data_IF_884467094710
#
_entry.id   IF_884467094710
#
_cell.length_a   1.000
_cell.length_b   1.000
_cell.length_c   1.000
_cell.angle_alpha   90.00
_cell.angle_beta   90.00
_cell.angle_gamma   90.00
#
_symmetry.space_group_name_H-M   'P 1'
#
loop_
_entity.id
_entity.type
_entity.pdbx_description
1 polymer ?
#
# COMPACT_ATOMS: atom_id res chain seq x y z
N UNK A 1 -8.18 -6.88 -25.44
CA UNK A 1 -8.29 -6.58 -23.78
C UNK A 1 -6.40 -6.11 -23.86
N UNK A 2 -5.80 -5.26 -23.30
CA UNK A 2 -5.01 -4.65 -23.21
C UNK A 2 -4.17 -5.95 -21.87
N UNK A 3 -3.01 -6.36 -22.54
CA UNK A 3 -2.21 -7.74 -21.39
C UNK A 3 -1.94 -6.87 -20.38
N UNK A 4 -1.94 -7.36 -18.92
CA UNK A 4 -1.68 -6.91 -18.11
C UNK A 4 -0.46 -7.44 -17.56
N UNK A 5 0.72 -6.84 -18.18
CA UNK A 5 1.68 -6.51 -17.78
C UNK A 5 2.04 -6.55 -16.32
N UNK A 6 2.94 -8.01 -15.59
CA UNK A 6 3.39 -7.89 -14.50
C UNK A 6 4.10 -7.28 -14.47
N UNK A 7 4.00 -6.18 -13.06
CA UNK A 7 5.16 -5.16 -12.53
C UNK A 7 6.72 -6.35 -11.99
N UNK A 8 7.69 -5.84 -12.76
CA UNK A 8 8.57 -6.41 -12.15
C UNK A 8 9.48 -5.57 -10.42
N UNK A 9 9.80 -6.17 -10.16
CA UNK A 9 10.80 -5.16 -9.10
C UNK A 9 11.71 -4.33 -9.12
N UNK A 10 12.41 -4.51 -10.35
CA UNK A 10 13.07 -3.28 -10.96
C UNK A 10 11.89 -1.87 -11.47
N UNK A 11 10.64 -2.06 -11.61
CA UNK A 11 9.71 -1.08 -11.76
C UNK A 11 9.32 -0.43 -10.32
N UNK A 12 9.23 -1.18 -9.64
CA UNK A 12 8.94 -1.03 -7.85
C UNK A 12 10.09 -0.66 -7.27
N UNK A 13 11.08 -0.89 -7.16
CA UNK A 13 12.59 -0.19 -7.38
C UNK A 13 12.56 0.93 -7.54
N UNK A 14 11.97 1.26 -8.89
CA UNK A 14 12.84 2.89 -9.64
C UNK A 14 11.20 3.32 -8.84
N UNK A 15 10.46 3.08 -9.00
CA UNK A 15 9.30 3.99 -8.20
C UNK A 15 9.73 4.24 -6.56
N UNK A 16 10.40 3.53 -5.97
CA UNK A 16 10.59 4.10 -4.47
C UNK A 16 11.68 4.87 -4.19
N UNK A 17 13.19 4.93 -5.61
CA UNK A 17 14.07 6.09 -5.37
C UNK A 17 13.37 7.35 -6.15
N UNK A 18 12.23 7.10 -7.23
CA UNK A 18 11.86 8.48 -7.64
C UNK A 18 11.12 9.42 -6.51
N UNK A 19 10.80 8.26 -5.37
CA UNK A 19 9.70 9.19 -4.14
C UNK A 19 10.58 9.70 -3.57
N UNK A 20 11.71 8.94 -3.19
CA UNK A 20 12.83 9.40 -2.28
C UNK A 20 13.30 10.92 -3.21
N UNK A 21 13.76 10.61 -4.10
CA UNK A 21 14.21 11.63 -5.41
C UNK A 21 13.83 12.93 -4.91
N UNK A 22 12.53 12.61 -4.86
CA UNK A 22 11.10 13.73 -4.99
C UNK A 22 10.96 14.32 -3.13
N UNK A 23 11.85 13.83 -2.29
CA UNK A 23 11.95 14.22 -0.85
C UNK A 23 10.59 13.42 0.05
N UNK A 24 9.93 12.53 -0.79
CA UNK A 24 9.00 11.72 0.13
C UNK A 24 9.59 10.83 0.71
N UNK A 25 9.50 10.60 1.98
CA UNK A 25 9.89 9.04 2.87
C UNK A 25 8.57 7.91 2.40
N UNK A 26 8.50 7.00 1.40
CA UNK A 26 7.81 5.81 1.55
C UNK A 26 7.71 4.75 2.80
N UNK A 27 6.34 4.87 2.66
CA UNK A 27 5.93 3.94 3.76
C UNK A 27 5.24 2.64 3.57
N UNK A 28 4.20 2.82 2.32
CA UNK A 28 3.81 1.26 1.50
C UNK A 28 3.77 1.87 0.43
N UNK A 29 3.87 0.78 -0.72
CA UNK A 29 3.13 0.34 -1.87
C UNK A 29 2.25 -0.54 -2.01
N UNK A 30 1.29 0.11 -3.06
CA UNK A 30 -0.33 -0.18 -3.50
C UNK A 30 0.19 -0.51 -4.84
N UNK A 31 -0.03 -1.86 -5.73
CA UNK A 31 -0.05 -1.89 -6.85
C UNK A 31 -1.60 -2.07 -6.90
N UNK A 32 -2.28 -1.24 -7.85
CA UNK A 32 -3.41 -1.57 -8.33
C UNK A 32 -3.96 -2.09 -9.97
N UNK A 33 -5.19 -2.91 -9.82
CA UNK A 33 -5.30 -3.69 -10.85
C UNK A 33 -5.60 -2.88 -11.79
N UNK A 34 -5.40 -1.59 -12.45
CA UNK A 34 -4.94 -0.77 -13.50
C UNK A 34 -3.68 -0.70 -13.73
N UNK A 35 -2.80 -1.49 -12.99
CA UNK A 35 -1.41 -1.15 -13.58
C UNK A 35 -0.61 0.19 -12.75
N UNK A 36 -1.09 0.78 -11.69
CA UNK A 36 -0.83 2.02 -11.19
C UNK A 36 0.12 1.54 -10.13
N UNK A 37 1.49 1.93 -9.67
CA UNK A 37 2.26 2.17 -8.23
C UNK A 37 2.32 3.25 -7.55
N UNK A 38 1.03 3.14 -6.86
CA UNK A 38 0.64 4.08 -5.43
C UNK A 38 2.08 4.27 -4.22
N UNK A 39 2.45 5.43 -4.34
CA UNK A 39 3.72 5.56 -2.88
C UNK A 39 3.03 6.02 -2.26
N UNK A 40 2.39 5.26 -0.93
CA UNK A 40 1.73 6.39 0.36
C UNK A 40 3.00 6.75 1.21
N UNK A 41 2.74 8.06 1.87
CA UNK A 41 4.13 8.12 3.05
C UNK A 41 3.83 7.61 4.11
N UNK A 42 5.05 7.50 4.48
CA UNK A 42 4.78 6.94 6.15
C UNK A 42 4.23 7.84 6.77
N UNK A 43 3.27 7.16 7.79
CA UNK A 43 2.65 8.22 8.31
C UNK A 43 1.22 8.44 7.54
N UNK A 44 1.56 8.30 6.48
CA UNK A 44 -0.31 8.63 5.74
C UNK A 44 -1.04 6.98 5.73
N UNK A 45 -0.73 6.13 6.55
CA UNK A 45 -1.29 4.73 6.65
C UNK A 45 -1.81 5.03 7.90
N UNK A 46 -3.14 5.55 7.68
CA UNK A 46 -4.41 5.27 8.99
C UNK A 46 -4.51 3.57 8.52
N UNK A 47 -3.85 3.03 9.33
CA UNK A 47 -4.31 1.68 9.26
C UNK A 47 -6.28 1.71 9.89
N UNK A 48 -6.93 1.68 8.60
CA UNK A 48 -8.18 1.78 8.98
C UNK A 48 -8.52 0.59 9.42
N UNK A 49 -9.44 0.50 10.66
CA UNK A 49 -9.24 -1.18 11.39
C UNK A 49 -9.66 -1.88 10.60
N UNK A 50 -8.55 -2.98 10.26
CA UNK A 50 -8.37 -4.15 9.25
C UNK A 50 -10.32 -4.48 10.06
N UNK A 51 -10.82 -5.15 9.20
CA UNK A 51 -11.71 -6.16 9.38
C UNK A 51 -11.95 -6.56 10.01
N UNK A 52 -10.84 -7.50 10.25
CA UNK A 52 -10.48 -8.75 11.02
C UNK A 52 -10.37 -8.16 12.32
N UNK A 53 -9.53 -7.23 12.87
CA UNK A 53 -9.18 -6.31 14.29
C UNK A 53 -10.51 -5.87 14.62
N UNK A 54 -11.55 -5.20 13.96
CA UNK A 54 -12.77 -5.03 14.29
C UNK A 54 -13.84 -5.59 15.03
N UNK A 55 -13.61 -7.31 14.32
CA UNK A 55 -14.67 -8.22 14.41
C UNK A 55 -14.05 -9.39 16.21
N UNK A 56 -12.90 -8.99 16.02
CA UNK A 56 -11.52 -9.78 17.16
C UNK A 56 -12.39 -8.50 18.80
N UNK A 57 -12.31 -7.25 18.74
CA UNK A 57 -12.52 -5.93 19.44
C UNK A 57 -14.40 -6.35 19.74
N UNK A 58 -14.86 -6.26 18.42
CA UNK A 58 -16.25 -6.74 19.17
C UNK A 58 -16.30 -8.04 19.79
N UNK A 59 -15.78 -8.49 19.65
CA UNK A 59 -15.74 -10.41 20.70
C UNK A 59 -15.72 -10.09 22.06
N UNK A 60 -14.87 -9.16 22.17
CA UNK A 60 -13.83 -9.12 23.47
C UNK A 60 -14.96 -8.49 24.37
N UNK A 61 -15.29 -7.58 23.74
CA UNK A 61 -16.91 -6.32 24.59
C UNK A 61 -17.95 -7.13 25.07
N UNK A 62 -17.99 -8.43 24.79
CA UNK A 62 -19.10 -9.03 25.39
C UNK A 62 -18.70 -9.77 25.75
N UNK A 63 -17.78 -10.21 26.84
CA UNK A 63 -17.22 -11.09 28.47
C UNK A 63 -17.99 -10.36 29.45
#
# INVERSE_FOLDING_TARGET
MPRVTPFRQADVTRAIKGAQAAGFEPGELRISQDGTIHVLRAGAVSIGANRIDQLIEARRGKA
#
